data_IF_732041548350
#
_entry.id   IF_732041548350
#
_cell.length_a   1.000
_cell.length_b   1.000
_cell.length_c   1.000
_cell.angle_alpha   90.00
_cell.angle_beta   90.00
_cell.angle_gamma   90.00
#
_symmetry.space_group_name_H-M   'P 1'
#
loop_
_entity.id
_entity.type
_entity.pdbx_description
1 polymer ?
#
# COMPACT_ATOMS: atom_id res chain seq x y z
N UNK A 1 36.50 32.21 -25.85
CA UNK A 1 36.89 30.53 -26.04
C UNK A 1 36.31 30.73 -24.15
N UNK A 2 35.57 29.59 -24.19
CA UNK A 2 34.52 28.48 -24.55
C UNK A 2 33.98 28.37 -23.69
N UNK A 3 32.57 28.13 -24.01
CA UNK A 3 31.56 27.24 -22.64
C UNK A 3 31.63 26.03 -22.68
N UNK A 4 31.91 25.75 -21.77
CA UNK A 4 31.58 24.09 -21.41
C UNK A 4 30.71 23.88 -20.72
N UNK A 5 29.02 23.46 -21.07
CA UNK A 5 28.03 23.52 -20.61
C UNK A 5 28.37 21.98 -20.56
N UNK A 6 28.28 20.59 -19.40
CA UNK A 6 28.21 19.38 -19.51
C UNK A 6 27.46 18.82 -18.42
N UNK A 7 26.38 18.64 -18.00
CA UNK A 7 26.03 17.36 -18.44
C UNK A 7 25.21 16.71 -17.83
N UNK A 8 24.22 16.19 -17.48
CA UNK A 8 24.14 15.20 -16.84
C UNK A 8 22.78 15.69 -15.10
N UNK A 9 22.41 16.28 -15.50
CA UNK A 9 21.13 16.44 -14.46
C UNK A 9 20.24 15.74 -14.12
N UNK A 10 19.38 14.49 -14.71
CA UNK A 10 18.37 13.97 -14.81
C UNK A 10 18.76 12.89 -14.19
N UNK A 11 20.09 12.31 -13.57
CA UNK A 11 20.42 11.33 -12.62
C UNK A 11 20.82 11.23 -10.83
N UNK A 12 20.24 12.15 -10.50
CA UNK A 12 20.19 12.62 -8.60
C UNK A 12 19.25 12.74 -8.46
N UNK A 13 17.76 12.56 -9.24
CA UNK A 13 16.44 12.59 -8.78
C UNK A 13 16.09 11.62 -7.53
N UNK A 14 16.49 10.62 -7.44
CA UNK A 14 16.24 9.34 -6.24
C UNK A 14 16.57 9.36 -5.20
N UNK A 15 16.23 10.61 -4.48
CA UNK A 15 16.67 10.59 -2.93
C UNK A 15 16.18 9.30 -2.17
N UNK A 16 17.10 8.23 -2.00
CA UNK A 16 16.12 7.45 -1.15
C UNK A 16 15.61 7.36 -0.02
N UNK A 17 15.88 8.87 0.74
CA UNK A 17 14.93 9.21 1.69
C UNK A 17 13.84 9.73 1.36
N UNK A 18 13.29 10.29 0.12
CA UNK A 18 11.79 10.70 -0.35
C UNK A 18 11.12 9.11 -0.76
N UNK A 19 11.98 8.23 -1.32
CA UNK A 19 11.54 6.97 -1.68
C UNK A 19 10.93 6.32 -0.39
N UNK A 20 11.62 6.38 0.66
CA UNK A 20 10.79 5.61 2.27
C UNK A 20 9.98 6.25 2.44
N UNK A 21 9.56 7.84 2.60
CA UNK A 21 8.61 8.52 2.99
C UNK A 21 7.57 8.46 2.42
N UNK A 22 7.47 8.00 0.77
CA UNK A 22 6.04 7.65 0.22
C UNK A 22 5.66 6.38 0.25
N UNK A 23 6.88 5.76 0.95
CA UNK A 23 6.41 4.20 0.71
C UNK A 23 5.11 3.67 1.47
N UNK A 24 4.93 3.94 2.33
CA UNK A 24 3.51 3.52 3.12
C UNK A 24 2.28 3.38 2.00
N UNK A 25 2.10 4.81 1.20
CA UNK A 25 1.48 5.23 0.07
C UNK A 25 1.51 4.31 -1.20
N UNK A 26 2.67 4.18 -1.26
CA UNK A 26 2.82 2.64 -2.48
C UNK A 26 2.23 1.99 -2.34
N UNK A 27 2.36 1.50 -0.97
CA UNK A 27 2.32 -0.39 -0.11
C UNK A 27 0.71 0.16 -0.15
N UNK A 28 -0.12 0.65 0.26
CA UNK A 28 -1.40 1.13 -0.25
C UNK A 28 -2.40 1.62 -1.27
N UNK A 29 -1.15 2.35 -2.51
CA UNK A 29 -1.94 1.92 -3.69
C UNK A 29 -1.95 0.87 -4.41
N UNK A 30 -0.61 0.31 -3.87
CA UNK A 30 -0.50 -1.31 -4.60
C UNK A 30 -1.94 -2.43 -4.41
N UNK A 31 -2.44 -1.85 -3.07
CA UNK A 31 -3.08 -2.54 -2.00
C UNK A 31 -4.42 -2.54 -2.81
N UNK A 32 -4.89 -1.58 -3.12
CA UNK A 32 -5.97 -0.82 -3.58
C UNK A 32 -6.31 -1.57 -5.02
N UNK A 33 -5.28 -1.35 -5.87
CA UNK A 33 -5.31 -1.67 -7.52
C UNK A 33 -5.55 -3.05 -7.67
N UNK A 34 -4.29 -4.08 -6.67
CA UNK A 34 -4.79 -5.39 -6.30
C UNK A 34 -5.63 -5.78 -5.95
N UNK A 35 -6.63 -5.19 -4.83
CA UNK A 35 -8.07 -6.02 -4.66
C UNK A 35 -8.82 -5.50 -5.63
N UNK A 36 -8.87 -4.35 -6.16
CA UNK A 36 -10.04 -3.73 -7.34
C UNK A 36 -9.76 -4.56 -8.62
N UNK A 37 -8.77 -4.97 -8.91
CA UNK A 37 -8.52 -5.85 -9.96
C UNK A 37 -8.85 -7.22 -9.91
N UNK A 38 -8.59 -7.66 -8.84
CA UNK A 38 -8.77 -8.95 -8.58
C UNK A 38 -10.71 -9.11 -8.41
N UNK A 39 -11.03 -8.34 -7.94
CA UNK A 39 -12.71 -8.13 -7.82
C UNK A 39 -13.07 -8.39 -9.52
N UNK A 40 -12.35 -7.57 -10.06
CA UNK A 40 -12.82 -7.45 -11.55
C UNK A 40 -12.54 -8.66 -12.33
N UNK A 41 -11.59 -9.25 -12.53
CA UNK A 41 -11.38 -10.49 -12.97
C UNK A 41 -11.75 -11.54 -12.41
N UNK A 42 -12.17 -11.63 -10.96
CA UNK A 42 -13.29 -12.27 -10.25
C UNK A 42 -14.44 -12.45 -11.20
N UNK A 43 -15.49 -11.45 -10.83
CA UNK A 43 -16.60 -11.29 -11.33
C UNK A 43 -16.63 -11.25 -12.85
N UNK A 44 -15.30 -10.80 -13.63
CA UNK A 44 -15.73 -11.12 -15.12
C UNK A 44 -15.36 -12.82 -15.84
N UNK A 45 -14.66 -13.55 -14.50
CA UNK A 45 -14.01 -15.28 -14.48
C UNK A 45 -15.47 -16.36 -13.94
N UNK A 46 -16.80 -15.12 -13.92
CA UNK A 46 -17.06 -16.21 -12.84
C UNK A 46 -16.34 -16.60 -11.25
N UNK A 47 -15.52 -16.42 -10.92
CA UNK A 47 -14.41 -17.06 -9.64
C UNK A 47 -14.97 -16.98 -8.72
N UNK A 48 -16.16 -15.84 -8.47
CA UNK A 48 -17.49 -15.65 -7.26
C UNK A 48 -17.75 -16.82 -6.74
N UNK A 49 -18.08 -17.96 -7.98
CA UNK A 49 -18.68 -19.46 -7.31
C UNK A 49 -18.24 -20.33 -6.86
N UNK A 50 -16.37 -20.48 -7.01
CA UNK A 50 -15.31 -21.15 -6.20
C UNK A 50 -15.72 -20.78 -5.06
N UNK A 51 -15.87 -21.83 -4.18
CA UNK A 51 -16.24 -21.90 -2.38
C UNK A 51 -14.96 -22.62 -1.73
N UNK A 52 -14.42 -22.17 -0.88
CA UNK A 52 -13.15 -22.95 -0.05
C UNK A 52 -13.75 -23.05 1.80
N UNK A 53 -14.52 -24.16 2.00
CA UNK A 53 -15.15 -24.13 3.08
C UNK A 53 -16.48 -23.58 3.29
N UNK A 54 -17.11 -23.31 2.18
CA UNK A 54 -18.50 -22.39 2.48
C UNK A 54 -18.35 -21.23 1.97
N UNK A 55 -16.93 -20.23 1.67
CA UNK A 55 -16.60 -19.09 1.40
C UNK A 55 -15.95 -18.57 0.52
N UNK A 56 -16.31 -17.97 -0.26
CA UNK A 56 -15.69 -17.22 -1.74
C UNK A 56 -14.17 -17.13 -1.23
N UNK A 57 -14.22 -18.27 -2.28
CA UNK A 57 -12.65 -18.40 -2.72
C UNK A 57 -11.85 -16.57 -3.03
N UNK A 58 -12.07 -15.88 -3.63
CA UNK A 58 -11.71 -14.55 -3.70
C UNK A 58 -11.92 -13.45 -2.24
N UNK A 59 -12.79 -13.54 -1.30
CA UNK A 59 -13.08 -13.60 0.10
C UNK A 59 -11.46 -13.67 0.46
N UNK A 60 -11.19 -15.04 0.96
CA UNK A 60 -10.34 -15.46 1.43
C UNK A 60 -9.17 -14.84 0.51
N UNK A 61 -8.68 -14.89 -0.92
CA UNK A 61 -7.53 -13.94 -1.30
C UNK A 61 -7.79 -12.35 -0.51
N UNK A 62 -8.83 -12.12 -1.19
CA UNK A 62 -8.75 -10.31 -0.40
C UNK A 62 -8.05 -10.37 1.40
N UNK A 63 -8.80 -11.43 1.81
CA UNK A 63 -8.71 -11.25 3.26
C UNK A 63 -7.03 -11.32 3.29
N UNK A 64 -6.50 -12.17 2.59
CA UNK A 64 -4.94 -12.74 2.69
C UNK A 64 -3.73 -11.43 2.38
N UNK A 65 -4.35 -10.44 0.92
CA UNK A 65 -3.45 -9.47 0.73
C UNK A 65 -3.58 -8.43 1.89
N UNK A 66 -5.00 -8.22 2.48
CA UNK A 66 -5.18 -7.27 3.68
C UNK A 66 -4.50 -7.46 4.53
N UNK A 67 -4.15 -8.65 4.73
CA UNK A 67 -3.59 -9.34 6.09
C UNK A 67 -1.94 -9.21 5.98
N UNK A 68 -1.66 -9.31 4.71
CA UNK A 68 -0.56 -9.14 4.15
C UNK A 68 0.42 -7.60 4.36
N UNK A 69 -0.96 -6.52 3.43
CA UNK A 69 -0.34 -4.95 3.86
C UNK A 69 -0.64 -4.43 4.81
N UNK A 70 -1.42 -5.03 6.03
CA UNK A 70 -1.34 -4.87 7.61
C UNK A 70 -0.22 -4.52 7.77
N UNK A 71 -0.04 -6.35 8.14
CA UNK A 71 1.62 -6.64 8.43
C UNK A 71 2.83 -5.73 7.96
N UNK A 72 3.11 -5.27 6.64
CA UNK A 72 3.93 -4.49 6.21
C UNK A 72 4.02 -2.88 6.55
N UNK A 73 2.72 -2.30 6.77
CA UNK A 73 2.16 -0.86 7.49
C UNK A 73 2.46 -1.15 8.91
N UNK A 74 2.10 -1.87 9.48
CA UNK A 74 2.65 -2.21 11.29
C UNK A 74 3.84 -2.20 11.15
N UNK A 75 5.25 -3.08 10.41
CA UNK A 75 6.08 -3.63 10.37
C UNK A 75 6.64 -1.65 10.37
N UNK A 76 6.40 -1.04 8.78
CA UNK A 76 7.23 0.45 8.87
C UNK A 76 6.89 1.13 9.98
N UNK A 77 5.37 1.44 10.29
CA UNK A 77 5.21 1.83 11.39
C UNK A 77 6.03 1.80 12.70
N UNK A 78 6.10 0.77 13.36
CA UNK A 78 6.96 0.31 14.36
C UNK A 78 8.61 0.65 13.91
N UNK A 79 9.05 0.32 12.70
CA UNK A 79 10.22 0.61 12.10
C UNK A 79 10.65 2.27 12.14
N UNK A 80 9.52 3.06 12.01
CA UNK A 80 9.57 4.49 11.82
C UNK A 80 9.11 5.02 13.29
N UNK A 81 8.80 4.05 14.06
CA UNK A 81 8.57 5.20 15.50
C UNK A 81 9.60 4.38 16.44
N UNK A 82 10.70 3.54 16.11
CA UNK A 82 11.90 3.07 16.76
C UNK A 82 12.84 4.17 16.83
N UNK A 83 12.89 4.51 15.42
CA UNK A 83 13.67 6.10 15.02
C UNK A 83 13.44 6.92 15.19
N UNK A 84 12.11 7.38 15.57
CA UNK A 84 11.75 8.72 15.80
C UNK A 84 12.57 9.36 17.56
N UNK A 85 12.66 8.15 18.43
CA UNK A 85 13.71 8.65 18.81
C UNK A 85 14.89 8.69 19.38
N UNK A 86 15.61 8.33 18.06
CA UNK A 86 17.10 8.60 17.53
C UNK A 86 17.26 9.50 16.72
N UNK A 87 16.41 9.86 15.86
CA UNK A 87 16.10 10.90 14.98
C UNK A 87 15.03 12.11 15.21
N UNK A 88 16.46 13.57 15.62
CA UNK A 88 15.43 15.15 16.11
C UNK A 88 14.78 16.06 14.78
N UNK A 89 14.23 15.33 14.16
CA UNK A 89 13.84 15.79 12.80
C UNK A 89 12.28 16.03 11.74
N UNK A 90 11.43 17.02 11.59
CA UNK A 90 10.04 16.57 10.74
C UNK A 90 10.23 15.63 9.87
N UNK A 91 11.10 15.28 9.52
CA UNK A 91 11.32 13.95 8.84
C UNK A 91 10.82 12.58 9.03
N UNK A 92 10.89 12.57 10.35
CA UNK A 92 10.41 11.14 11.43
C UNK A 92 9.00 11.40 11.68
N UNK A 93 8.12 12.44 11.85
CA UNK A 93 6.89 12.86 12.19
C UNK A 93 6.29 11.92 10.57
N UNK A 94 6.93 13.27 9.68
CA UNK A 94 5.53 13.16 8.57
C UNK A 94 6.29 11.21 8.31
N UNK A 95 6.97 10.31 8.41
CA UNK A 95 6.96 9.18 8.01
C UNK A 95 6.09 8.34 9.08
N UNK A 96 5.81 8.49 10.03
CA UNK A 96 5.16 8.00 11.15
C UNK A 96 3.63 8.70 10.76
N UNK A 97 3.00 9.50 10.47
CA UNK A 97 2.11 10.27 10.18
C UNK A 97 1.71 9.73 8.33
N UNK A 98 2.16 9.34 7.59
CA UNK A 98 2.25 8.74 6.17
C UNK A 98 2.18 7.12 6.36
N UNK A 99 2.41 6.70 7.33
CA UNK A 99 2.13 4.89 7.92
C UNK A 99 1.00 4.50 8.67
N UNK A 100 0.45 6.03 9.57
CA UNK A 100 -0.38 5.97 10.07
C UNK A 100 -1.59 5.84 9.21
N UNK A 101 -1.77 6.98 8.36
CA UNK A 101 -2.51 7.19 7.53
C UNK A 101 -3.01 6.16 6.44
N UNK A 102 -2.00 5.57 5.90
CA UNK A 102 -1.87 4.24 4.92
C UNK A 102 -2.73 3.08 5.60
N UNK A 103 -2.12 2.84 6.89
CA UNK A 103 -3.11 1.79 7.91
C UNK A 103 -4.73 2.20 7.96
N UNK A 104 -4.91 3.44 8.48
CA UNK A 104 -6.33 3.66 8.45
C UNK A 104 -7.08 3.73 7.36
N UNK A 105 -6.03 4.16 5.98
CA UNK A 105 -6.75 3.95 4.75
C UNK A 105 -6.92 2.34 4.85
N UNK A 106 -5.78 1.57 4.92
CA UNK A 106 -6.34 -0.08 4.63
C UNK A 106 -7.43 -1.03 5.41
N UNK A 107 -7.30 -0.22 6.91
CA UNK A 107 -8.45 -0.87 7.75
C UNK A 107 -9.97 -0.53 7.39
N UNK A 108 -10.05 1.00 6.67
CA UNK A 108 -11.17 1.36 5.80
C UNK A 108 -11.83 0.58 4.49
N UNK A 109 -10.62 0.40 4.10
CA UNK A 109 -11.06 -0.55 2.52
C UNK A 109 -11.41 -2.03 3.37
N UNK A 110 -11.24 -2.39 4.27
CA UNK A 110 -11.79 -3.67 4.84
C UNK A 110 -13.47 -3.53 4.90
N UNK A 111 -13.87 -2.26 5.51
CA UNK A 111 -15.45 -2.49 5.04
C UNK A 111 -16.04 -2.79 3.94
N UNK A 112 -15.97 -2.40 2.64
CA UNK A 112 -16.79 -2.98 1.67
C UNK A 112 -16.13 -4.01 1.66
N UNK A 113 -15.19 -4.51 1.39
CA UNK A 113 -14.67 -6.12 1.27
C UNK A 113 -15.42 -7.16 2.15
N UNK A 114 -15.59 -6.61 3.38
CA UNK A 114 -16.63 -7.53 4.33
C UNK A 114 -18.14 -7.37 4.59
N UNK A 115 -18.77 -5.99 3.93
CA UNK A 115 -20.13 -5.85 3.59
C UNK A 115 -21.18 -5.86 2.07
N UNK A 116 -19.98 -5.29 1.22
CA UNK A 116 -20.35 -5.08 0.38
C UNK A 116 -20.40 -6.51 -0.82
N UNK A 117 -21.45 -6.79 -1.79
CA UNK A 117 -21.25 -7.93 -2.47
C UNK A 117 -20.28 -7.54 -3.60
N UNK A 118 -19.33 -8.15 -3.75
CA UNK A 118 -17.93 -8.24 -4.06
C UNK A 118 -18.45 -8.19 -6.04
N UNK A 119 -19.51 -9.02 -6.26
CA UNK A 119 -20.14 -8.94 -7.77
C UNK A 119 -21.47 -8.45 -7.80
N UNK A 120 -21.68 -6.84 -8.45
CA UNK A 120 -23.60 -6.88 -8.31
C UNK A 120 -24.25 -7.95 -9.13
N UNK A 121 -25.14 -7.74 -9.22
CA UNK A 121 -26.62 -7.82 -10.15
C UNK A 121 -26.20 -7.91 -11.68
#
# INVERSE_FOLDING_TARGET
MSASATGNGFGDGFNPGTVRGVLPFVIWAAHFFLSYASVEVACARGLQLYRLAGVPTISLWLWAITALTIGALVLLTARAARNVSAESGTLAGVRLGASLMALVAVLWSVVPIAFAPLCGP
#
